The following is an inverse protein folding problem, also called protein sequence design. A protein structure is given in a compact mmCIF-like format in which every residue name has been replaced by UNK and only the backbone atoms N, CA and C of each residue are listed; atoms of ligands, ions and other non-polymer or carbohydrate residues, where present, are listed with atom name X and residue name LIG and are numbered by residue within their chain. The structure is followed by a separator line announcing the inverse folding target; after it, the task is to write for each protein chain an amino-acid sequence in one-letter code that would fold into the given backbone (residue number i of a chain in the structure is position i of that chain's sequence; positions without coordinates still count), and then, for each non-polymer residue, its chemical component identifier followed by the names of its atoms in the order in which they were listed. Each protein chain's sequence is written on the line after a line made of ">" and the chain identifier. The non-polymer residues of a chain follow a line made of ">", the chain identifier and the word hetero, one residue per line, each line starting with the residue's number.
data_IF_792572600857
#
_entry.id   IF_792572600857
#
_cell.length_a   1.000
_cell.length_b   1.000
_cell.length_c   1.000
_cell.angle_alpha   90.00
_cell.angle_beta   90.00
_cell.angle_gamma   90.00
#
_symmetry.space_group_name_H-M   'P 1'
#
loop_
_entity.id
_entity.type
_entity.pdbx_description
1 polymer ?
#
# COMPACT_ATOMS: atom_id res chain seq x y z
N UNK A 1 0.26 -15.69 -3.89
CA UNK A 1 0.76 -14.85 -3.84
C UNK A 1 0.81 -13.88 -5.50
N UNK A 2 0.39 -13.01 -5.65
CA UNK A 2 0.87 -12.33 -7.14
C UNK A 2 2.56 -11.55 -6.87
N UNK A 3 2.99 -11.19 -7.30
CA UNK A 3 4.61 -10.50 -6.99
C UNK A 3 4.37 -9.28 -8.04
N UNK A 4 4.70 -7.98 -7.15
CA UNK A 4 4.60 -7.27 -7.94
C UNK A 4 5.56 -5.93 -7.43
N UNK A 5 5.48 -4.86 -7.96
CA UNK A 5 6.76 -3.58 -7.64
C UNK A 5 5.57 -2.53 -8.09
N UNK A 6 6.46 -1.44 -7.07
CA UNK A 6 6.12 0.15 -7.29
C UNK A 6 7.04 0.31 -8.34
N UNK A 7 6.21 0.87 -9.66
CA UNK A 7 7.34 1.09 -11.55
C UNK A 7 6.55 2.77 -11.67
N UNK A 8 7.49 2.97 -12.44
CA UNK A 8 7.52 4.57 -12.79
C UNK A 8 6.43 4.28 -14.04
N UNK A 9 5.64 5.77 -13.85
CA UNK A 9 4.83 5.87 -14.38
C UNK A 9 5.44 6.99 -15.90
N UNK A 10 6.16 7.75 -15.73
CA UNK A 10 6.88 8.48 -16.49
C UNK A 10 6.95 8.23 -18.07
N UNK A 11 5.82 9.36 -19.03
CA UNK A 11 6.23 9.31 -20.43
C UNK A 11 4.87 8.57 -20.92
N UNK A 12 3.97 8.76 -19.92
CA UNK A 12 2.36 8.54 -20.30
C UNK A 12 2.27 7.30 -19.33
N UNK A 13 0.54 6.87 -18.82
CA UNK A 13 0.38 5.93 -17.47
C UNK A 13 0.20 4.89 -17.77
N UNK A 14 0.12 4.63 -19.25
CA UNK A 14 0.23 2.75 -19.54
C UNK A 14 1.21 2.56 -19.87
N UNK A 15 2.53 3.27 -19.78
CA UNK A 15 4.17 3.07 -19.54
C UNK A 15 4.39 2.33 -17.78
N UNK A 16 3.49 2.42 -17.00
CA UNK A 16 3.39 1.70 -15.78
C UNK A 16 3.04 0.18 -16.05
N UNK A 17 2.53 -0.33 -17.16
CA UNK A 17 2.09 -2.27 -17.29
C UNK A 17 3.22 -2.41 -18.04
N UNK A 18 3.92 -1.28 -18.93
CA UNK A 18 5.29 -1.85 -19.76
C UNK A 18 6.19 -2.24 -19.02
N UNK A 19 6.52 -1.09 -17.66
CA UNK A 19 7.54 -1.00 -16.94
C UNK A 19 7.32 -2.30 -15.70
N UNK A 20 6.36 -2.35 -15.66
CA UNK A 20 5.82 -4.12 -14.73
C UNK A 20 6.21 -5.35 -15.32
N UNK A 21 5.32 -5.59 -16.99
CA UNK A 21 5.83 -6.51 -17.57
C UNK A 21 7.59 -6.76 -17.61
N UNK A 22 8.00 -5.71 -18.31
CA UNK A 22 9.76 -5.59 -18.20
C UNK A 22 10.46 -6.27 -16.76
N UNK A 23 9.97 -5.77 -15.78
CA UNK A 23 10.12 -5.95 -14.47
C UNK A 23 10.45 -7.72 -13.72
N UNK A 24 9.12 -8.92 -14.59
CA UNK A 24 8.63 -9.98 -14.63
C UNK A 24 7.00 -10.16 -13.56
N UNK A 25 6.67 -8.56 -13.26
CA UNK A 25 5.45 -8.34 -12.46
C UNK A 25 4.35 -8.73 -13.11
N UNK A 26 3.29 -9.58 -12.02
CA UNK A 26 2.12 -9.94 -11.98
C UNK A 26 0.87 -9.06 -11.29
N UNK A 27 1.53 -7.92 -10.71
CA UNK A 27 0.90 -7.01 -10.12
C UNK A 27 1.76 -5.78 -10.31
N UNK A 28 1.34 -4.17 -10.48
CA UNK A 28 1.63 -3.20 -10.16
C UNK A 28 1.07 -1.68 -9.28
N UNK A 29 2.51 -0.83 -8.92
CA UNK A 29 1.94 -0.11 -8.16
C UNK A 29 2.77 1.04 -8.71
N UNK A 30 1.88 2.24 -8.84
CA UNK A 30 2.41 3.99 -9.44
C UNK A 30 1.79 4.53 -8.47
N UNK A 31 2.59 5.86 -8.60
CA UNK A 31 1.87 6.86 -8.02
C UNK A 31 1.31 7.38 -9.37
N UNK A 32 -0.22 8.06 -9.77
CA UNK A 32 -0.84 8.40 -10.67
C UNK A 32 -0.62 9.91 -11.28
N UNK A 33 -0.03 10.74 -10.63
CA UNK A 33 0.67 11.79 -10.94
C UNK A 33 2.11 12.05 -10.06
N UNK A 34 2.85 13.38 -9.92
CA UNK A 34 4.33 13.73 -9.05
C UNK A 34 3.83 13.90 -7.77
N UNK A 35 4.16 12.58 -6.79
CA UNK A 35 4.08 12.49 -5.59
C UNK A 35 4.03 13.48 -4.61
N UNK A 36 5.07 14.39 -5.20
CA UNK A 36 5.54 16.20 -4.18
C UNK A 36 4.53 17.18 -4.81
N UNK A 37 3.18 16.97 -5.48
CA UNK A 37 2.39 18.08 -6.05
C UNK A 37 1.04 17.64 -5.37
N UNK A 38 0.07 18.61 -4.87
CA UNK A 38 -1.42 18.41 -4.80
C UNK A 38 -1.94 18.59 -5.52
N UNK A 39 -1.29 19.06 -6.82
CA UNK A 39 -2.41 18.67 -8.22
C UNK A 39 -2.72 17.23 -8.06
N UNK A 40 -4.55 16.85 -8.19
CA UNK A 40 -4.84 15.46 -8.37
C UNK A 40 -4.49 15.77 -10.10
N UNK A 41 -3.84 14.20 -10.35
CA UNK A 41 -3.94 13.85 -11.88
C UNK A 41 -4.99 13.56 -12.76
N UNK A 42 -5.53 14.22 -13.28
CA UNK A 42 -6.84 13.52 -14.02
C UNK A 42 -6.34 13.07 -15.84
N UNK A 43 -7.05 11.94 -16.17
CA UNK A 43 -6.23 11.62 -17.24
C UNK A 43 -7.58 11.90 -18.56
N UNK A 44 -6.87 11.87 -19.92
CA UNK A 44 -8.10 11.78 -20.52
C UNK A 44 -8.11 10.56 -21.09
N UNK A 45 -9.56 10.60 -21.88
CA UNK A 45 -10.37 9.62 -21.91
C UNK A 45 -9.14 8.24 -23.02
N UNK A 46 -9.02 9.04 -23.61
CA UNK A 46 -7.68 8.43 -24.64
C UNK A 46 -6.26 7.76 -23.98
N UNK A 47 -5.83 8.73 -22.89
CA UNK A 47 -5.05 7.79 -22.25
C UNK A 47 -4.93 6.76 -20.91
N UNK A 48 -6.13 6.94 -20.23
CA UNK A 48 -6.94 6.11 -19.86
C UNK A 48 -7.46 4.23 -20.57
N UNK A 49 -8.11 4.67 -22.30
CA UNK A 49 -8.28 3.91 -22.55
C UNK A 49 -7.00 2.92 -22.99
N UNK A 50 -6.16 3.82 -23.46
CA UNK A 50 -4.82 3.25 -23.67
C UNK A 50 -3.85 2.56 -22.49
N UNK A 51 -4.16 3.05 -21.16
CA UNK A 51 -3.77 1.85 -19.75
C UNK A 51 -4.70 0.78 -20.05
N UNK A 52 -6.18 0.92 -19.95
CA UNK A 52 -7.01 -0.56 -19.83
C UNK A 52 -6.33 -1.55 -20.90
N UNK A 53 -5.92 -1.02 -22.11
CA UNK A 53 -5.85 -2.08 -23.38
C UNK A 53 -4.27 -2.33 -22.90
N UNK A 54 -3.43 -1.11 -22.93
CA UNK A 54 -2.29 -2.57 -22.24
C UNK A 54 -2.23 -3.33 -21.20
N UNK A 55 -3.01 -3.27 -20.01
CA UNK A 55 -3.53 -3.80 -18.77
C UNK A 55 -4.09 -5.50 -19.30
N UNK A 56 -5.04 -4.84 -19.90
CA UNK A 56 -5.81 -6.12 -21.00
C UNK A 56 -5.04 -7.20 -21.68
N UNK A 57 -3.73 -6.68 -22.41
CA UNK A 57 -2.81 -7.27 -22.96
C UNK A 57 -1.71 -7.82 -22.77
N UNK A 58 -1.61 -7.65 -21.06
CA UNK A 58 -0.53 -7.54 -20.02
C UNK A 58 -0.64 -8.95 -19.01
N UNK A 59 0.42 -9.95 -18.15
CA UNK A 59 -0.01 -10.75 -17.24
C UNK A 59 -0.64 -9.60 -16.11
N UNK A 60 -0.73 -8.61 -15.89
CA UNK A 60 -0.86 -7.95 -14.79
C UNK A 60 -2.54 -8.08 -14.09
N UNK A 61 -2.25 -8.30 -13.40
CA UNK A 61 -3.78 -8.93 -12.82
C UNK A 61 -4.12 -7.68 -11.64
N UNK A 62 -3.49 -7.13 -10.82
CA UNK A 62 -3.57 -6.21 -10.24
C UNK A 62 -3.36 -5.23 -10.52
N UNK A 63 -3.56 -3.90 -10.15
CA UNK A 63 -3.28 -2.14 -9.98
C UNK A 63 -3.29 -1.62 -9.24
N UNK A 64 -2.83 -1.45 -8.53
CA UNK A 64 -2.49 0.03 -7.22
C UNK A 64 -2.61 1.39 -7.64
N UNK A 65 -2.76 2.29 -6.89
CA UNK A 65 -2.25 3.39 -7.20
C UNK A 65 -2.12 4.20 -5.68
N UNK A 66 -0.49 4.51 -5.60
CA UNK A 66 -0.25 4.95 -4.50
C UNK A 66 -0.63 6.58 -4.27
N UNK A 67 -1.23 6.94 -2.94
CA UNK A 67 -1.44 8.05 -2.85
C UNK A 67 0.03 9.26 -2.96
N UNK A 68 -0.08 10.18 -2.89
CA UNK A 68 1.18 10.89 -2.81
C UNK A 68 1.31 11.59 -1.30
N UNK A 69 3.15 11.10 -1.06
CA UNK A 69 3.59 11.12 -0.02
C UNK A 69 3.22 12.07 0.85
N UNK A 70 2.41 13.41 0.39
CA UNK A 70 2.13 15.03 1.40
C UNK A 70 1.06 14.76 2.07
N UNK A 71 0.08 13.49 1.95
CA UNK A 71 -1.36 13.42 2.43
C UNK A 71 -0.95 12.90 4.08
N UNK A 72 -1.81 13.57 4.96
CA UNK A 72 -1.99 13.61 5.87
C UNK A 72 -3.72 13.91 6.54
N UNK A 73 -4.47 13.02 6.41
CA UNK A 73 -5.52 12.45 6.40
C UNK A 73 -6.24 12.93 8.17
N UNK A 74 -4.84 13.21 9.25
CA UNK A 74 -4.93 13.51 10.57
C UNK A 74 -4.72 14.91 11.15
N UNK A 75 -4.35 15.81 9.84
CA UNK A 75 -3.59 17.13 10.45
C UNK A 75 -4.13 17.61 10.98
N UNK A 76 -4.03 18.61 11.73
CA UNK A 76 -4.36 19.99 12.85
C UNK A 76 -4.25 21.02 11.98
N UNK A 77 -3.65 21.11 10.73
CA UNK A 77 -3.64 22.47 10.06
C UNK A 77 -4.56 21.87 8.66
N UNK A 78 -5.43 23.12 9.00
CA UNK A 78 -6.71 23.12 7.79
C UNK A 78 -6.56 23.18 6.61
N UNK A 79 -5.39 23.88 5.89
CA UNK A 79 -4.91 23.58 4.93
C UNK A 79 -4.28 22.79 4.07
N UNK A 80 -3.46 22.24 5.18
CA UNK A 80 -3.20 20.73 4.62
C UNK A 80 -4.13 19.80 4.94
N UNK A 81 -5.28 19.75 5.58
CA UNK A 81 -6.03 18.49 5.89
C UNK A 81 -6.66 19.05 4.32
N UNK A 82 -7.37 19.68 3.93
CA UNK A 82 -7.88 20.51 2.59
C UNK A 82 -7.66 19.17 1.92
N UNK A 83 -6.34 19.78 1.52
CA UNK A 83 -5.35 19.72 0.48
C UNK A 83 -5.41 18.09 0.39
N UNK A 84 -4.98 17.67 1.55
CA UNK A 84 -4.91 15.91 1.95
C UNK A 84 -6.01 14.99 1.28
N UNK A 85 -7.29 15.83 1.72
CA UNK A 85 -9.22 14.83 1.34
C UNK A 85 -8.92 15.19 -0.12
N UNK A 86 -8.63 16.79 -0.79
CA UNK A 86 -8.49 16.41 -2.08
C UNK A 86 -7.63 16.03 -2.84
N UNK A 87 -6.42 15.42 -2.78
CA UNK A 87 -5.26 14.79 -3.49
C UNK A 87 -5.97 13.47 -2.97
N UNK A 88 -6.30 12.56 -1.74
CA UNK A 88 -7.24 11.36 -1.78
C UNK A 88 -8.38 11.21 -3.11
N UNK A 89 -9.55 11.64 -3.02
CA UNK A 89 -10.34 11.98 -3.70
C UNK A 89 -9.82 11.83 -4.78
N UNK A 90 -9.02 12.74 -5.62
CA UNK A 90 -8.04 12.72 -6.95
C UNK A 90 -7.43 11.54 -7.22
N UNK A 91 -7.19 10.60 -6.11
CA UNK A 91 -6.56 9.30 -6.30
C UNK A 91 -7.87 8.43 -6.82
N UNK A 92 -8.81 8.62 -6.05
CA UNK A 92 -10.21 7.48 -6.33
C UNK A 92 -10.82 7.89 -7.65
N UNK A 93 -10.49 9.25 -8.17
CA UNK A 93 -11.44 9.26 -9.93
C UNK A 93 -9.78 9.39 -10.82
N UNK A 94 -8.24 9.05 -10.35
CA UNK A 94 -7.46 8.43 -11.61
C UNK A 94 -7.26 6.67 -11.39
N UNK A 95 -7.93 6.20 -10.15
CA UNK A 95 -8.16 5.02 -10.51
C UNK A 95 -9.47 4.24 -11.13
N UNK A 96 -10.97 5.54 -10.70
CA UNK A 96 -11.78 5.06 -11.84
C UNK A 96 -11.57 5.11 -13.27
N UNK A 97 -11.11 6.04 -13.60
CA UNK A 97 -11.12 6.27 -15.12
C UNK A 97 -9.76 5.23 -15.92
N UNK A 98 -8.49 4.99 -15.38
CA UNK A 98 -7.86 3.50 -15.38
C UNK A 98 -7.98 1.99 -15.10
N UNK A 99 -9.24 2.44 -14.60
CA UNK A 99 -10.11 1.21 -14.02
C UNK A 99 -9.11 0.17 -13.10
N UNK A 100 -8.23 0.55 -12.07
CA UNK A 100 -7.21 0.16 -11.46
C UNK A 100 -7.91 -0.38 -10.28
N UNK A 101 -7.64 -1.70 -9.17
CA UNK A 101 -8.37 -2.30 -8.61
C UNK A 101 -8.66 -1.74 -7.21
N UNK A 102 -7.27 -0.50 -7.06
CA UNK A 102 -7.81 -0.25 -5.63
C UNK A 102 -6.90 1.63 -5.97
N UNK A 103 -6.78 2.26 -4.27
CA UNK A 103 -5.81 3.13 -4.13
C UNK A 103 -5.34 2.82 -2.92
N UNK A 104 -3.76 2.77 -2.28
CA UNK A 104 -3.40 3.27 -1.15
C UNK A 104 -3.32 4.48 -0.47
N UNK A 105 -3.14 4.15 0.72
CA UNK A 105 -2.94 5.73 1.27
C UNK A 105 -2.22 5.63 2.75
N UNK A 106 -1.07 6.19 2.76
CA UNK A 106 -0.71 6.43 4.10
C UNK A 106 -1.97 7.13 5.10
N UNK A 107 -1.78 7.23 6.56
CA UNK A 107 -3.28 8.38 7.54
C UNK A 107 -2.84 9.10 7.74
N UNK A 108 -1.05 9.28 7.82
CA UNK A 108 -0.36 10.43 8.51
C UNK A 108 -0.83 10.87 10.14
N UNK A 109 -0.52 11.74 10.53
CA UNK A 109 -0.15 11.90 12.03
C UNK A 109 -1.43 13.04 12.46
N UNK A 110 -1.57 12.84 13.96
CA UNK A 110 -2.21 13.31 14.51
C UNK A 110 -1.15 14.50 14.80
N UNK A 111 -0.48 14.78 15.09
CA UNK A 111 0.62 16.08 15.47
C UNK A 111 0.37 16.53 16.99
N UNK A 112 0.45 15.44 17.75
CA UNK A 112 -0.32 15.95 18.97
C UNK A 112 -1.25 16.09 19.53
N UNK A 113 -2.28 15.74 18.45
CA UNK A 113 -3.50 16.02 19.23
C UNK A 113 -4.53 15.09 19.74
N UNK A 114 -3.98 13.68 19.17
CA UNK A 114 -4.19 12.41 19.87
C UNK A 114 -4.89 11.94 19.09
N UNK A 115 -5.08 10.25 19.31
CA UNK A 115 -5.82 9.41 18.41
C UNK A 115 -7.27 9.89 18.37
N UNK A 116 -8.05 10.38 19.35
CA UNK A 116 -9.49 10.12 18.88
C UNK A 116 -10.13 11.67 17.93
N UNK A 117 -9.04 12.74 17.87
CA UNK A 117 -9.20 13.92 17.23
C UNK A 117 -9.01 13.66 15.91
N UNK A 118 -8.06 13.09 15.42
CA UNK A 118 -7.06 12.48 14.55
C UNK A 118 -8.13 11.27 13.54
N UNK A 119 -8.93 10.27 14.63
CA UNK A 119 -9.83 9.25 13.57
C UNK A 119 -11.05 9.94 12.89
N UNK A 120 -11.66 11.03 13.82
CA UNK A 120 -12.42 11.84 12.94
C UNK A 120 -12.40 12.69 12.13
N UNK A 121 -11.06 13.11 11.82
CA UNK A 121 -10.17 13.55 10.28
C UNK A 121 -10.69 12.40 9.86
N UNK A 122 -9.96 11.37 9.81
CA UNK A 122 -9.84 10.11 8.73
C UNK A 122 -11.02 9.77 8.57
N UNK A 123 -12.12 9.32 9.77
CA UNK A 123 -13.78 9.74 8.53
C UNK A 123 -13.70 10.64 8.06
N UNK A 124 -13.84 11.90 8.50
CA UNK A 124 -14.49 12.50 7.42
C UNK A 124 -13.77 13.21 5.68
N UNK A 125 -12.29 12.50 5.62
CA UNK A 125 -11.74 12.54 4.89
C UNK A 125 -12.36 11.03 3.55
N UNK A 126 -12.01 9.97 4.43
CA UNK A 126 -12.60 8.61 3.94
C UNK A 126 -14.22 8.45 4.01
N UNK A 127 -14.73 9.23 4.38
CA UNK A 127 -16.25 9.78 3.98
C UNK A 127 -16.67 10.72 2.78
N UNK A 128 -15.41 11.39 2.32
CA UNK A 128 -15.45 12.18 1.03
C UNK A 128 -14.96 11.54 -0.28
N UNK A 129 -14.33 10.35 0.16
CA UNK A 129 -13.57 9.74 -0.97
C UNK A 129 -14.55 8.20 -1.48
N UNK A 130 -15.20 8.19 -0.19
CA UNK A 130 -16.16 6.92 -0.45
C UNK A 130 -17.70 7.25 -1.38
N UNK A 131 -17.88 8.69 -1.00
CA UNK A 131 -19.03 9.39 -1.56
C UNK A 131 -18.74 9.64 -3.33
N UNK A 132 -17.44 10.55 -3.15
CA UNK A 132 -16.49 10.45 -5.15
C UNK A 132 -16.62 9.18 -5.53
N UNK A 133 -16.09 7.96 -5.12
CA UNK A 133 -16.27 6.44 -5.69
C UNK A 133 -17.57 6.12 -5.92
N UNK A 134 -19.15 6.60 -5.50
CA UNK A 134 -20.24 6.07 -5.29
C UNK A 134 -20.38 4.88 -5.82
N UNK A 135 -20.76 4.13 -6.92
CA UNK A 135 -21.18 2.58 -6.75
C UNK A 135 -19.48 2.24 -7.35
N UNK A 136 -18.69 3.26 -7.56
CA UNK A 136 -17.47 1.97 -8.32
C UNK A 136 -16.31 1.04 -6.99
N UNK A 137 -16.36 0.37 -8.03
CA UNK A 137 -15.12 -0.92 -7.29
C UNK A 137 -14.14 -0.96 -6.54
N UNK A 138 -13.60 0.83 -7.12
CA UNK A 138 -12.30 0.74 -6.15
C UNK A 138 -12.09 0.82 -4.79
N UNK A 139 -11.45 0.44 -4.47
CA UNK A 139 -11.00 -0.19 -2.95
C UNK A 139 -10.21 1.22 -2.66
N UNK A 140 -10.28 1.38 -1.55
CA UNK A 140 -9.63 2.80 -0.29
C UNK A 140 -8.77 2.04 0.66
N UNK A 141 -7.71 1.98 0.50
CA UNK A 141 -6.67 0.65 1.27
C UNK A 141 -5.93 1.66 2.48
N UNK A 142 -6.20 1.59 3.70
CA UNK A 142 -5.50 2.16 4.52
C UNK A 142 -4.27 1.42 4.95
N UNK A 143 -2.76 1.87 5.11
CA UNK A 143 -1.62 1.16 4.81
C UNK A 143 -1.05 1.84 6.91
N UNK A 144 -0.51 0.45 7.06
CA UNK A 144 -0.21 0.53 8.43
C UNK A 144 0.97 1.24 8.17
N UNK A 145 1.90 1.91 9.66
CA UNK A 145 2.54 2.76 9.56
C UNK A 145 2.84 1.97 10.60
N UNK A 146 5.33 2.29 10.65
CA UNK A 146 6.30 2.27 11.59
C UNK A 146 5.88 2.74 13.28
N UNK A 147 5.27 3.84 13.29
CA UNK A 147 4.73 4.25 14.44
C UNK A 147 5.67 5.04 14.70
N UNK A 148 6.23 6.38 14.01
CA UNK A 148 6.86 7.63 14.42
C UNK A 148 5.85 8.87 14.38
N UNK A 149 6.53 9.38 15.27
CA UNK A 149 5.70 11.04 15.52
C UNK A 149 4.55 10.92 15.72
N UNK A 150 3.50 10.18 16.03
CA UNK A 150 2.15 10.25 16.04
C UNK A 150 1.53 9.97 15.00
N UNK A 151 2.05 8.99 14.14
CA UNK A 151 1.75 8.72 12.70
C UNK A 151 0.58 7.29 13.39
N UNK A 152 -0.85 7.59 12.92
CA UNK A 152 -1.74 6.71 12.82
C UNK A 152 -1.83 5.47 12.39
N UNK A 153 -2.48 4.52 12.27
CA UNK A 153 -2.56 2.43 11.84
C UNK A 153 -1.45 2.24 11.99
N UNK A 154 -0.53 2.01 13.55
CA UNK A 154 0.44 1.88 13.94
C UNK A 154 0.48 0.16 14.18
N UNK A 155 -0.98 0.17 14.47
CA UNK A 155 -1.56 -1.12 15.23
C UNK A 155 -2.75 -1.95 14.85
N UNK A 156 -3.36 -2.78 14.75
CA UNK A 156 -4.73 -3.27 13.96
C UNK A 156 -5.87 -2.78 14.84
N UNK A 157 -5.44 -2.32 15.70
CA UNK A 157 -6.99 -1.63 16.98
C UNK A 157 -7.03 -0.51 15.86
N UNK A 158 -6.03 0.53 15.93
CA UNK A 158 -6.27 1.67 15.19
C UNK A 158 -6.71 1.36 13.90
N UNK A 159 -6.27 0.96 13.08
CA UNK A 159 -6.99 0.31 11.90
C UNK A 159 -8.42 -0.17 11.66
N UNK A 160 -8.52 -0.80 12.66
CA UNK A 160 -9.54 -1.41 12.68
C UNK A 160 -11.09 -0.45 13.01
N UNK A 161 -10.74 0.59 13.96
CA UNK A 161 -11.04 1.99 14.55
C UNK A 161 -11.80 2.46 13.18
N UNK A 162 -10.02 2.93 12.21
CA UNK A 162 -10.64 3.85 11.20
C UNK A 162 -11.82 3.11 9.91
N UNK A 163 -12.10 1.38 10.05
CA UNK A 163 -12.70 1.04 9.58
C UNK A 163 -14.17 1.42 9.70
N UNK A 164 -14.02 0.79 11.70
CA UNK A 164 -15.58 0.87 12.17
C UNK A 164 -16.23 2.42 12.23
N UNK A 165 -14.96 3.78 11.89
CA UNK A 165 -15.52 4.84 11.90
C UNK A 165 -16.41 5.16 10.24
N UNK A 166 -16.27 4.52 9.30
CA UNK A 166 -16.91 4.54 8.27
C UNK A 166 -18.16 3.48 8.31
N UNK A 167 -18.09 2.95 9.19
CA UNK A 167 -19.51 1.86 8.96
C UNK A 167 -18.99 0.50 8.49
N UNK A 168 -18.15 0.78 8.16
CA UNK A 168 -17.44 -1.07 7.99
C UNK A 168 -17.79 -1.12 6.55
N UNK A 169 -17.52 0.25 5.63
CA UNK A 169 -17.70 -0.28 4.33
C UNK A 169 -16.93 -0.63 3.50
N UNK A 170 -17.19 -2.08 2.80
CA UNK A 170 -17.13 -3.06 2.45
C UNK A 170 -15.94 -2.07 1.10
N UNK A 171 -15.76 -1.35 0.78
CA UNK A 171 -14.81 -0.61 -0.17
C UNK A 171 -13.23 0.20 0.31
N UNK A 172 -13.82 0.17 2.19
CA UNK A 172 -12.55 0.41 2.82
C UNK A 172 -11.40 -1.30 3.34
N UNK A 173 -10.13 -1.48 2.52
CA UNK A 173 -9.41 -2.07 3.11
C UNK A 173 -8.56 -2.12 3.68
N UNK A 174 -7.68 -2.94 3.79
CA UNK A 174 -6.19 -2.67 4.12
C UNK A 174 -5.02 -3.07 3.46
N UNK A 175 -3.55 -2.69 3.11
CA UNK A 175 -2.24 -2.79 2.61
C UNK A 175 -1.57 -2.72 3.97
N UNK A 176 -0.67 -3.99 4.00
CA UNK A 176 0.06 -4.01 4.73
C UNK A 176 1.28 -4.27 4.58
N UNK A 177 2.18 -3.40 5.41
CA UNK A 177 3.35 -3.29 4.82
C UNK A 177 4.23 -4.00 6.07
N UNK A 178 5.43 -5.12 5.45
CA UNK A 178 5.70 -5.76 6.29
C UNK A 178 7.40 -5.15 7.04
N UNK A 179 7.70 -4.15 6.69
CA UNK A 179 8.96 -3.18 7.27
C UNK A 179 8.18 -2.32 8.15
N UNK A 180 6.95 -1.89 7.78
CA UNK A 180 6.19 -1.16 8.78
C UNK A 180 5.66 -2.23 10.07
N UNK A 181 5.42 -3.24 9.51
CA UNK A 181 5.38 -4.11 10.66
C UNK A 181 6.56 -4.43 12.17
N UNK A 182 7.30 -4.84 10.89
CA UNK A 182 8.64 -4.74 12.09
C UNK A 182 8.86 -3.95 12.49
N UNK A 183 8.95 -2.56 12.02
CA UNK A 183 9.66 -1.19 12.76
C UNK A 183 8.36 -1.06 13.77
N UNK A 184 7.47 -0.79 14.12
CA UNK A 184 6.39 -1.04 14.63
C UNK A 184 6.07 -2.05 15.98
N UNK A 185 7.25 -2.93 16.03
CA UNK A 185 7.32 -4.19 17.06
C UNK A 185 6.73 -5.73 16.81
N UNK A 186 5.76 -6.12 15.37
CA UNK A 186 5.39 -7.44 14.88
C UNK A 186 6.87 -8.22 14.57
N UNK A 187 6.98 -9.19 14.88
CA UNK A 187 7.87 -10.05 15.18
C UNK A 187 6.98 -11.11 13.99
N UNK A 188 7.61 -10.80 12.57
CA UNK A 188 7.41 -11.54 11.24
C UNK A 188 8.42 -12.54 10.97
N UNK A 189 9.74 -12.63 11.44
CA UNK A 189 10.94 -13.62 11.04
C UNK A 189 10.70 -14.83 11.39
N UNK A 190 9.42 -15.27 12.49
CA UNK A 190 9.54 -16.64 12.90
C UNK A 190 8.45 -17.24 12.46
N UNK A 191 7.80 -18.44 12.29
CA UNK A 191 6.76 -18.93 12.15
C UNK A 191 5.57 -18.63 13.17
N UNK A 192 5.97 -19.14 14.49
CA UNK A 192 5.05 -18.33 15.21
C UNK A 192 5.18 -16.69 15.61
N UNK A 193 5.68 -15.28 15.04
CA UNK A 193 5.61 -14.59 15.39
C UNK A 193 4.19 -13.98 13.89
N UNK A 194 4.57 -14.85 12.62
CA UNK A 194 3.90 -14.46 11.31
C UNK A 194 2.58 -15.02 11.78
N UNK A 195 2.34 -16.35 12.23
CA UNK A 195 1.07 -16.73 12.97
C UNK A 195 0.01 -15.62 13.72
N UNK A 196 1.16 -15.13 14.50
CA UNK A 196 0.36 -14.25 15.75
C UNK A 196 -0.02 -12.74 15.20
N UNK A 197 0.85 -12.78 13.97
CA UNK A 197 0.60 -11.37 13.37
C UNK A 197 -1.03 -11.46 12.70
N UNK A 198 -0.89 -13.00 12.12
CA UNK A 198 -2.08 -13.12 10.48
C UNK A 198 -3.23 -13.39 12.28
N UNK A 199 -2.94 -13.55 13.07
CA UNK A 199 -4.38 -13.96 14.49
C UNK A 199 -4.96 -12.57 15.05
N UNK A 200 -4.14 -12.16 15.09
CA UNK A 200 -4.29 -10.55 15.56
C UNK A 200 -4.92 -9.77 14.58
N UNK A 201 -4.12 -9.49 13.15
CA UNK A 201 -5.32 -8.97 12.71
C UNK A 201 -6.59 -9.92 12.10
N UNK A 202 -7.10 -10.99 12.30
CA UNK A 202 -7.68 -11.63 11.77
C UNK A 202 -9.08 -11.36 13.06
N UNK A 203 -8.27 -11.25 14.33
CA UNK A 203 -9.34 -10.96 15.20
C UNK A 203 -9.69 -9.56 15.39
N UNK A 204 -9.22 -8.51 15.06
CA UNK A 204 -9.39 -7.42 15.00
C UNK A 204 -9.59 -6.55 13.42
N UNK A 205 -9.67 -6.99 12.73
CA UNK A 205 -9.65 -6.54 11.01
C UNK A 205 -10.79 -7.09 10.82
N UNK A 206 -10.44 -8.55 10.81
CA UNK A 206 -11.06 -9.86 9.78
C UNK A 206 -9.30 -9.80 8.29
N UNK A 207 -9.61 -11.30 7.97
CA UNK A 207 -8.68 -11.33 6.74
C UNK A 207 -9.31 -10.37 5.80
N UNK A 208 -10.31 -10.99 5.54
CA UNK A 208 -11.18 -10.07 4.32
C UNK A 208 -10.85 -8.85 3.79
N UNK A 209 -10.32 -8.42 5.20
CA UNK A 209 -10.24 -6.91 4.93
C UNK A 209 -8.82 -6.60 3.80
N UNK A 210 -8.11 -7.27 4.21
CA UNK A 210 -6.41 -7.42 3.53
C UNK A 210 -7.09 -7.70 2.37
N UNK A 211 -6.13 -6.45 1.73
CA UNK A 211 -6.57 -6.49 0.03
C UNK A 211 -4.86 -6.92 -0.55
N UNK A 212 -3.64 -6.20 -0.08
CA UNK A 212 -2.33 -6.26 -0.56
C UNK A 212 -1.69 -5.98 0.64
N UNK A 213 -0.26 -6.70 0.19
CA UNK A 213 0.95 -6.36 1.48
C UNK A 213 2.14 -5.76 0.35
N UNK A 214 2.27 -4.65 1.21
CA UNK A 214 4.08 -3.84 0.42
C UNK A 214 4.64 -4.90 1.13
N UNK A 215 5.54 -5.56 0.48
CA UNK A 215 6.96 -6.57 0.82
C UNK A 215 8.06 -5.91 0.75
N UNK A 216 8.73 -5.26 1.82
CA UNK A 216 9.86 -4.48 1.94
C UNK A 216 10.78 -4.74 3.10
N UNK A 217 12.01 -5.48 3.10
CA UNK A 217 12.74 -5.61 4.10
C UNK A 217 12.93 -4.43 5.00
N UNK A 218 13.74 -4.68 5.81
CA UNK A 218 13.76 -3.01 6.86
C UNK A 218 14.98 -2.95 7.25
N UNK A 219 15.22 -1.75 6.99
CA UNK A 219 17.04 -1.30 6.45
C UNK A 219 17.19 -1.48 8.65
N UNK A 220 16.22 -1.21 9.71
CA UNK A 220 16.40 -1.25 10.96
C UNK A 220 15.79 -2.07 11.69
N UNK A 221 15.93 -2.13 13.18
CA UNK A 221 15.77 -3.29 13.95
C UNK A 221 14.03 -3.28 14.01
N UNK A 222 13.52 -4.43 14.58
CA UNK A 222 11.90 -4.74 14.94
C UNK A 222 12.20 -3.91 16.37
N UNK A 223 10.82 -3.15 16.36
CA UNK A 223 10.40 -1.73 16.93
C UNK A 223 11.41 -1.04 17.18
N UNK A 224 11.68 -0.52 15.97
CA UNK A 224 12.67 0.84 16.39
C UNK A 224 12.08 2.25 15.86
N UNK A 225 10.52 2.09 15.49
CA UNK A 225 9.67 2.92 14.64
C UNK A 225 10.45 4.10 13.67
N UNK A 226 11.20 3.80 13.00
CA UNK A 226 11.45 4.20 11.68
C UNK A 226 11.52 3.32 10.59
N UNK A 227 10.55 3.76 9.77
CA UNK A 227 10.32 3.50 8.40
C UNK A 227 11.60 3.88 7.30
N UNK A 228 11.87 2.39 7.37
CA UNK A 228 13.20 2.06 6.63
C UNK A 228 13.52 1.14 5.48
N UNK A 229 12.93 1.16 4.36
CA UNK A 229 12.69 -0.13 3.70
C UNK A 229 14.23 -0.55 3.07
N UNK A 230 14.43 -1.92 2.71
CA UNK A 230 15.87 -2.08 2.50
C UNK A 230 15.51 -3.38 1.28
N UNK A 231 16.42 -3.50 0.83
CA UNK A 231 16.04 -4.97 -0.59
C UNK A 231 16.13 -6.45 0.33
N UNK A 232 15.25 -7.51 -0.65
CA UNK A 232 14.59 -8.48 -0.42
C UNK A 232 15.69 -9.18 0.37
N UNK A 233 15.65 -9.34 1.74
CA UNK A 233 16.80 -10.37 2.02
C UNK A 233 17.86 -9.63 2.68
N UNK A 234 18.47 -8.12 2.36
CA UNK A 234 19.50 -7.86 2.58
C UNK A 234 19.28 -6.87 4.27
N UNK A 235 17.51 -6.63 4.66
CA UNK A 235 17.51 -6.15 5.84
C UNK A 235 17.45 -6.84 7.00
N UNK A 236 16.95 -6.83 7.82
CA UNK A 236 16.21 -7.23 9.18
C UNK A 236 15.55 -8.10 9.24
N UNK A 237 14.52 -8.22 8.36
CA UNK A 237 13.60 -9.31 8.41
C UNK A 237 14.40 -10.53 7.72
N UNK A 238 14.47 -10.46 6.58
CA UNK A 238 15.71 -11.40 5.70
C UNK A 238 14.97 -12.51 5.12
N UNK A 239 15.87 -12.76 3.87
CA UNK A 239 14.86 -14.13 2.82
C UNK A 239 13.99 -15.24 3.89
N UNK A 240 14.30 -15.33 4.60
CA UNK A 240 13.09 -16.65 5.61
C UNK A 240 12.39 -16.14 5.88
N UNK A 241 11.80 -14.79 6.00
CA UNK A 241 10.89 -13.99 6.48
C UNK A 241 9.84 -14.25 5.42
N UNK A 242 10.58 -13.78 4.22
CA UNK A 242 10.09 -13.90 2.57
C UNK A 242 9.73 -15.07 2.30
N UNK A 243 10.08 -16.03 2.52
CA UNK A 243 9.95 -17.11 2.13
C UNK A 243 8.51 -17.45 3.00
N UNK A 244 8.02 -17.78 4.34
CA UNK A 244 7.40 -17.54 5.06
C UNK A 244 5.76 -16.72 4.46
N UNK A 245 6.22 -15.52 4.16
CA UNK A 245 4.99 -14.65 4.18
C UNK A 245 4.61 -15.07 2.37
N UNK A 246 5.79 -15.22 1.86
CA UNK A 246 4.99 -15.34 0.40
C UNK A 246 4.24 -16.73 -0.16
N UNK A 247 4.59 -17.50 0.89
CA UNK A 247 3.94 -19.22 0.82
C UNK A 247 2.80 -19.05 2.00
N UNK A 248 2.61 -18.19 2.78
CA UNK A 248 1.40 -18.28 3.58
C UNK A 248 0.02 -18.58 3.45
N UNK A 249 -0.55 -19.95 3.17
CA UNK A 249 -2.12 -19.95 2.82
C UNK A 249 -3.25 -18.92 2.88
N UNK A 250 -2.97 -17.77 4.06
CA UNK A 250 -3.84 -16.44 4.39
C UNK A 250 -3.39 -15.33 3.58
N UNK A 251 -2.48 -15.43 2.69
CA UNK A 251 -1.97 -14.06 1.72
C UNK A 251 -2.43 -15.15 0.86
N UNK A 252 -2.74 -16.12 0.06
CA UNK A 252 -3.01 -16.79 -0.81
C UNK A 252 -3.85 -16.06 -2.01
N UNK A 253 -3.24 -15.73 -3.38
CA UNK A 253 -4.26 -14.71 -4.39
C UNK A 253 -3.94 -13.65 -3.77
N UNK A 254 -3.33 -12.89 -3.16
CA UNK A 254 -3.08 -11.60 -2.83
C UNK A 254 -1.84 -10.91 -3.62
N UNK A 255 -2.14 -9.97 -4.02
CA UNK A 255 -1.11 -9.02 -4.36
C UNK A 255 -0.12 -8.98 -3.15
N UNK A 256 1.20 -8.93 -3.41
CA UNK A 256 2.43 -8.53 -3.44
C UNK A 256 3.15 -7.50 -3.58
N UNK A 257 3.34 -6.07 -3.11
CA UNK A 257 4.35 -5.36 -3.51
C UNK A 257 5.15 -4.75 -3.34
N UNK A 258 6.56 -4.88 -4.18
CA UNK A 258 7.86 -4.02 -4.07
C UNK A 258 7.77 -2.60 -3.61
N UNK A 259 8.50 -1.98 -2.68
CA UNK A 259 9.13 -0.15 -2.70
C UNK A 259 10.51 -0.32 -2.38
N UNK A 260 10.61 -1.55 -2.13
CA UNK A 260 12.25 -1.49 -1.78
C UNK A 260 13.52 -0.48 -2.71
N UNK A 261 14.70 0.02 -2.22
CA UNK A 261 15.20 0.74 -2.86
C UNK A 261 15.91 0.62 -4.72
N UNK A 262 16.33 -0.82 -4.60
CA UNK A 262 16.70 -1.30 -5.62
C UNK A 262 17.92 -1.20 -5.69
N UNK A 263 19.10 -2.27 -6.30
CA UNK A 263 20.41 -2.41 -6.49
C UNK A 263 21.14 -0.95 -6.81
N UNK A 264 20.31 0.02 -7.55
CA UNK A 264 20.70 1.23 -8.05
C UNK A 264 20.65 2.49 -7.02
N UNK A 265 19.14 1.79 -6.16
CA UNK A 265 18.75 3.17 -5.59
C UNK A 265 17.28 3.90 -6.05
N UNK A 266 17.17 3.51 -7.33
CA UNK A 266 15.94 3.96 -8.12
C UNK A 266 15.03 3.53 -7.71
N UNK A 267 14.66 3.11 -7.01
CA UNK A 267 13.19 1.83 -6.71
C UNK A 267 13.36 0.29 -6.90
N UNK A 268 12.36 -0.10 -7.35
CA UNK A 268 12.20 -1.99 -7.23
C UNK A 268 13.22 -2.15 -8.94
N UNK A 269 13.78 -3.45 -8.65
CA UNK A 269 14.04 -3.70 -9.83
C UNK A 269 13.92 -5.66 -10.00
N UNK A 270 14.12 -5.44 -11.52
CA UNK A 270 14.19 -7.31 -11.68
C UNK A 270 14.29 -8.20 -10.36
N UNK A 271 15.80 -7.52 -10.08
CA UNK A 271 16.56 -8.46 -8.81
C UNK A 271 15.53 -8.80 -7.56
N UNK A 272 15.35 -8.41 -7.54
CA UNK A 272 14.32 -8.26 -6.23
C UNK A 272 12.94 -9.20 -6.23
N UNK A 273 12.07 -8.73 -7.61
CA UNK A 273 11.24 -9.25 -8.10
C UNK A 273 11.60 -11.19 -8.00
N UNK A 274 12.42 -11.30 -8.92
CA UNK A 274 13.24 -12.79 -9.02
C UNK A 274 13.49 -13.06 -7.79
N UNK A 275 13.88 -12.93 -6.64
CA UNK A 275 14.06 -13.04 -5.22
C UNK A 275 13.10 -13.43 -5.03
N UNK A 276 11.48 -12.47 -4.54
CA UNK A 276 10.63 -13.11 -4.18
C UNK A 276 9.95 -14.39 -5.07
N UNK A 277 9.78 -14.38 -6.55
CA UNK A 277 9.29 -15.39 -7.40
C UNK A 277 10.06 -16.74 -7.05
N UNK A 278 11.36 -16.69 -6.98
CA UNK A 278 11.96 -17.72 -6.46
C UNK A 278 11.67 -18.50 -5.22
N UNK A 279 11.80 -17.43 -4.29
CA UNK A 279 11.17 -17.97 -2.78
C UNK A 279 9.60 -18.83 -2.87
N UNK A 280 8.76 -17.98 -3.98
CA UNK A 280 7.51 -18.81 -4.00
C UNK A 280 7.63 -19.78 -4.73
N UNK A 281 8.16 -20.19 -5.37
CA UNK A 281 8.51 -21.70 -6.09
C UNK A 281 8.76 -22.35 -4.86
N UNK A 282 9.04 -22.03 -3.86
CA UNK A 282 10.28 -23.18 -3.43
C UNK A 282 11.68 -23.58 -3.72
N UNK A 283 12.33 -22.53 -4.26
CA UNK A 283 13.80 -22.78 -4.75
C UNK A 283 14.32 -21.91 -3.71
N UNK A 284 14.74 -22.61 -2.29
CA UNK A 284 15.78 -21.98 -1.83
C UNK A 284 16.69 -22.63 -2.06
#
# INVERSE_FOLDING_TARGET
>A
MYIGAHVRASGGVWKAIDNGVELGCEAIQFFAGSPRTWKPQLYSEKDAARFREARAASPIRFVLIHTIYLINLASTNEDFYEKSVTALVGAVVAAEQLGADAIVTHIGSHQGAGFEPGLRRVQTALGRALDEAGDSPVRVLLENTAGAGGTMGVDFAELAAMIDAVDGDPRVGLCLDTAHLFESGVELRTPEGLEAAIAGLDATCGLDRLVCLHLNDSKTALGSNRDRHENIGDGDLGLRAFAQIVNHPAFAGLPGILEVPGDAGDGPDRSNVERLLALRAGAT
#
